data_IF_031070028007
#
_entry.id   IF_031070028007
#
_cell.length_a   1.000
_cell.length_b   1.000
_cell.length_c   1.000
_cell.angle_alpha   90.00
_cell.angle_beta   90.00
_cell.angle_gamma   90.00
#
_symmetry.space_group_name_H-M   'P 1'
#
loop_
_entity.id
_entity.type
_entity.pdbx_description
1 polymer ?
#
# COMPACT_ATOMS: atom_id res chain seq x y z
N UNK A 1 -22.89 -28.40 -5.68
CA UNK A 1 -22.77 -27.18 -6.44
C UNK A 1 -21.44 -26.33 -6.17
N UNK A 2 -21.27 -26.24 -7.20
CA UNK A 2 -19.34 -25.43 -7.36
C UNK A 2 -20.03 -23.60 -7.57
N UNK A 3 -20.96 -23.50 -6.91
CA UNK A 3 -20.78 -21.91 -7.44
C UNK A 3 -20.05 -21.17 -6.18
N UNK A 4 -20.25 -21.19 -5.08
CA UNK A 4 -19.32 -20.80 -3.69
C UNK A 4 -18.19 -21.03 -4.26
N UNK A 5 -17.44 -22.14 -4.57
CA UNK A 5 -16.00 -22.35 -5.33
C UNK A 5 -15.61 -21.63 -6.25
N UNK A 6 -16.46 -21.21 -7.47
CA UNK A 6 -16.46 -20.29 -8.32
C UNK A 6 -16.26 -19.04 -7.90
N UNK A 7 -17.35 -18.42 -7.35
CA UNK A 7 -17.16 -16.90 -6.93
C UNK A 7 -16.01 -16.31 -5.75
N UNK A 8 -15.97 -17.88 -5.20
CA UNK A 8 -14.22 -17.44 -4.43
C UNK A 8 -13.21 -16.94 -5.17
N UNK A 9 -13.01 -17.99 -6.43
CA UNK A 9 -11.64 -17.65 -7.16
C UNK A 9 -11.90 -16.64 -8.34
N UNK A 10 -12.97 -16.30 -8.44
CA UNK A 10 -13.18 -14.83 -9.52
C UNK A 10 -12.80 -13.86 -8.96
N UNK A 11 -13.14 -13.62 -6.79
CA UNK A 11 -12.99 -12.91 -6.04
C UNK A 11 -11.34 -12.86 -6.08
N UNK A 12 -11.17 -13.72 -5.73
CA UNK A 12 -9.21 -14.02 -5.86
C UNK A 12 -8.72 -12.97 -7.10
N UNK A 13 -8.85 -13.48 -8.00
CA UNK A 13 -8.61 -13.30 -9.04
C UNK A 13 -8.80 -11.49 -9.98
N UNK A 14 -9.93 -11.49 -9.31
CA UNK A 14 -9.74 -9.28 -9.38
C UNK A 14 -9.30 -8.83 -8.06
N UNK A 15 -8.68 -9.15 -7.12
CA UNK A 15 -8.13 -8.25 -6.07
C UNK A 15 -7.20 -7.67 -6.51
N UNK A 16 -6.71 -6.31 -6.70
CA UNK A 16 -5.50 -5.91 -6.94
C UNK A 16 -4.48 -5.40 -6.39
N UNK A 17 -4.66 -6.32 -4.68
CA UNK A 17 -3.74 -6.12 -3.96
C UNK A 17 -3.63 -7.72 -3.58
N UNK A 18 -2.22 -6.99 -2.96
CA UNK A 18 -1.29 -8.34 -2.18
C UNK A 18 -0.64 -7.71 -1.17
N UNK A 19 -0.45 -8.34 -0.13
CA UNK A 19 1.28 -8.05 0.86
C UNK A 19 1.21 -9.56 1.70
N UNK A 20 2.39 -9.53 1.62
CA UNK A 20 3.49 -10.45 3.01
C UNK A 20 3.66 -9.76 4.40
N UNK A 21 3.67 -10.18 5.59
CA UNK A 21 4.61 -9.83 6.34
C UNK A 21 5.36 -10.88 6.97
N UNK A 22 6.92 -10.32 6.99
CA UNK A 22 7.98 -11.06 7.36
C UNK A 22 8.06 -10.37 8.67
N UNK A 23 7.69 -11.06 9.80
CA UNK A 23 8.33 -10.47 11.20
C UNK A 23 9.69 -10.79 11.57
N UNK A 24 10.28 -11.95 10.58
CA UNK A 24 12.16 -11.37 11.31
C UNK A 24 12.48 -10.39 10.67
N UNK A 25 12.17 -9.74 9.31
CA UNK A 25 12.51 -8.53 8.80
C UNK A 25 12.31 -7.69 9.19
N UNK A 26 11.04 -7.32 9.94
CA UNK A 26 9.94 -6.74 10.24
C UNK A 26 9.68 -5.90 8.89
N UNK A 27 8.96 -6.17 7.90
CA UNK A 27 8.63 -5.74 6.90
C UNK A 27 7.32 -6.31 6.27
N UNK A 28 6.54 -5.26 6.23
CA UNK A 28 4.88 -5.41 5.21
C UNK A 28 5.85 -5.19 3.67
N UNK A 29 5.60 -6.35 2.46
CA UNK A 29 5.60 -6.00 1.65
C UNK A 29 4.23 -5.79 0.69
N UNK A 30 4.02 -4.70 0.40
CA UNK A 30 2.37 -4.57 -0.31
C UNK A 30 2.90 -4.07 -1.55
N UNK A 31 1.78 -4.89 -2.47
CA UNK A 31 1.79 -4.65 -3.63
C UNK A 31 0.09 -4.87 -4.36
N UNK A 32 0.33 -3.48 -5.66
CA UNK A 32 -1.04 -3.22 -6.14
C UNK A 32 -0.94 -2.76 -7.30
N UNK A 33 -1.71 -3.67 -8.02
CA UNK A 33 -1.72 -3.62 -9.69
C UNK A 33 -3.13 -2.95 -10.62
N UNK A 34 -2.89 -3.50 -11.73
CA UNK A 34 -4.04 -3.40 -12.31
C UNK A 34 -4.96 -1.65 -12.14
N UNK A 35 -6.28 -1.67 -12.15
CA UNK A 35 -7.34 -0.55 -12.52
C UNK A 35 -8.08 -0.80 -10.81
N UNK A 36 -7.33 0.68 -10.55
CA UNK A 36 -7.01 0.82 -8.77
C UNK A 36 -8.15 2.17 -8.15
N UNK A 37 -8.93 1.65 -7.37
CA UNK A 37 -10.33 2.77 -7.12
C UNK A 37 -10.24 2.62 -5.25
N UNK A 38 -10.94 3.66 -4.77
CA UNK A 38 -11.00 3.30 -3.31
C UNK A 38 -11.32 2.26 -2.50
N UNK A 39 -12.00 1.77 -2.99
CA UNK A 39 -12.41 0.27 -2.56
C UNK A 39 -11.30 -0.53 -2.20
N UNK A 40 -10.40 -1.01 -3.20
CA UNK A 40 -9.62 -1.36 -2.86
C UNK A 40 -7.83 -0.76 -2.07
N UNK A 41 -7.74 0.18 -1.77
CA UNK A 41 -7.02 0.84 -0.82
C UNK A 41 -7.44 0.75 0.31
N UNK A 42 -8.84 0.71 0.52
CA UNK A 42 -9.62 0.64 2.13
C UNK A 42 -9.80 -1.05 1.95
N UNK A 43 -9.81 -1.92 1.05
CA UNK A 43 -9.85 -3.59 1.37
C UNK A 43 -8.26 -3.67 2.08
N UNK A 44 -7.43 -3.30 1.40
CA UNK A 44 -6.25 -3.62 1.92
C UNK A 44 -6.08 -2.92 3.03
N UNK A 45 -6.19 -1.68 3.55
CA UNK A 45 -5.50 -1.18 4.55
C UNK A 45 -6.55 -1.77 5.96
N UNK A 46 -7.45 -2.21 5.31
CA UNK A 46 -8.23 -2.97 6.67
C UNK A 46 -7.86 -4.04 6.93
N UNK A 47 -7.98 -5.23 5.68
CA UNK A 47 -6.90 -6.35 5.98
C UNK A 47 -5.95 -6.37 6.60
N UNK A 48 -4.60 -5.47 6.03
CA UNK A 48 -3.62 -5.53 6.51
C UNK A 48 -3.94 -5.33 8.53
N UNK A 49 -4.25 -3.49 8.49
CA UNK A 49 -4.45 -3.81 10.04
C UNK A 49 -5.01 -4.59 11.01
N UNK A 50 -5.47 -5.66 10.38
CA UNK A 50 -6.10 -6.44 11.59
C UNK A 50 -5.50 -7.81 11.36
N UNK A 51 -4.63 -8.23 10.39
CA UNK A 51 -3.91 -8.85 10.31
C UNK A 51 -3.16 -9.51 11.87
N UNK A 52 -3.22 -10.91 12.15
CA UNK A 52 -2.38 -10.46 13.57
C UNK A 52 -1.06 -10.70 13.44
N UNK A 53 -0.56 -10.84 12.50
CA UNK A 53 1.07 -10.59 12.05
C UNK A 53 1.32 -9.25 11.84
N UNK A 54 0.32 -8.39 11.95
CA UNK A 54 1.07 -7.11 11.75
C UNK A 54 1.34 -6.25 12.85
N UNK A 55 2.77 -5.61 12.66
CA UNK A 55 3.10 -5.00 13.80
C UNK A 55 3.66 -3.21 13.76
N UNK A 56 2.65 -2.54 13.57
CA UNK A 56 2.53 -0.79 13.59
C UNK A 56 4.09 -0.44 13.02
N UNK A 57 4.81 -1.11 13.90
CA UNK A 57 6.66 -0.68 13.88
C UNK A 57 7.45 -0.99 13.09
N UNK A 58 6.92 -2.32 11.88
CA UNK A 58 7.43 -3.12 11.12
C UNK A 58 7.46 -1.67 9.51
N UNK A 59 8.53 -1.67 9.03
CA UNK A 59 8.72 -1.29 7.86
C UNK A 59 8.27 -1.78 6.85
N UNK A 60 7.22 -0.71 5.63
CA UNK A 60 6.87 -1.31 4.51
C UNK A 60 7.07 -0.70 3.49
N UNK A 61 7.35 -1.68 2.12
CA UNK A 61 7.53 -1.24 1.09
C UNK A 61 5.99 -1.84 -0.06
N UNK A 62 5.89 -0.66 -0.62
CA UNK A 62 4.27 -0.54 -1.38
C UNK A 62 4.61 -0.57 -2.79
N UNK A 63 4.64 -1.38 -3.79
CA UNK A 63 4.98 -1.75 -4.93
C UNK A 63 3.84 -1.30 -6.19
N UNK A 64 3.58 -0.18 -6.56
CA UNK A 64 2.44 0.67 -7.33
C UNK A 64 2.89 0.28 -8.89
N UNK A 65 4.09 -0.01 -9.08
CA UNK A 65 4.40 -0.15 -10.82
C UNK A 65 3.72 -0.88 -11.92
N UNK A 66 2.71 -1.79 -11.32
CA UNK A 66 1.69 -2.56 -11.65
C UNK A 66 0.29 -1.62 -12.01
N UNK A 67 0.24 -0.53 -11.40
CA UNK A 67 -1.25 0.26 -11.71
C UNK A 67 -1.22 0.59 -13.14
N UNK A 68 -2.16 0.56 -13.88
CA UNK A 68 -2.67 0.68 -15.15
C UNK A 68 -3.84 1.83 -15.04
N UNK A 69 -4.52 1.89 -13.96
CA UNK A 69 -5.52 2.84 -14.20
C UNK A 69 -5.69 3.46 -12.63
N UNK A 70 -5.22 4.59 -11.97
CA UNK A 70 -5.50 5.50 -10.85
C UNK A 70 -7.34 5.96 -10.80
N UNK A 71 -8.00 5.34 -9.91
CA UNK A 71 -9.08 6.18 -9.78
C UNK A 71 -9.56 6.40 -8.55
N UNK A 72 -8.27 6.91 -7.75
CA UNK A 72 -8.64 6.99 -6.35
C UNK A 72 -8.56 8.58 -6.12
N UNK A 73 -9.96 8.74 -5.50
CA UNK A 73 -10.08 10.01 -5.21
C UNK A 73 -9.59 10.75 -3.48
N UNK A 74 -9.54 12.38 -4.49
CA UNK A 74 -8.74 13.19 -3.26
C UNK A 74 -9.09 12.94 -1.48
N UNK A 75 -10.31 12.75 -1.49
CA UNK A 75 -11.44 12.44 -0.21
C UNK A 75 -10.47 11.06 -0.33
N UNK A 76 -10.46 9.60 -0.57
CA UNK A 76 -9.86 8.98 -0.21
C UNK A 76 -8.16 9.38 0.57
N UNK A 77 -7.57 10.10 -0.39
CA UNK A 77 -6.48 10.16 0.06
C UNK A 77 -6.27 11.08 0.99
N UNK A 78 -7.07 12.23 1.51
CA UNK A 78 -7.43 12.85 2.90
C UNK A 78 -7.44 11.77 3.53
N UNK A 79 -8.58 11.29 3.66
CA UNK A 79 -9.32 10.02 4.68
C UNK A 79 -8.34 8.93 5.23
N UNK A 80 -7.39 8.40 4.25
CA UNK A 80 -6.04 7.74 4.33
C UNK A 80 -4.70 7.98 5.10
N UNK A 81 -4.48 9.52 4.72
CA UNK A 81 -3.91 9.93 5.41
C UNK A 81 -3.55 10.21 6.84
N UNK A 82 -5.33 10.57 7.31
CA UNK A 82 -5.12 10.73 8.60
C UNK A 82 -5.56 9.43 9.52
N UNK A 83 -6.39 8.59 8.92
CA UNK A 83 -6.31 6.65 9.69
C UNK A 83 -4.74 6.38 9.45
N UNK A 84 -4.09 6.97 10.34
CA UNK A 84 -2.40 6.31 10.14
C UNK A 84 -2.53 4.97 11.00
N UNK A 85 -2.27 4.02 10.85
CA UNK A 85 -2.14 2.74 11.64
C UNK A 85 -0.78 2.10 11.84
N UNK A 86 0.12 2.46 10.75
CA UNK A 86 1.71 2.66 11.41
C UNK A 86 2.17 3.60 12.66
N UNK A 87 2.74 3.20 13.45
CA UNK A 87 4.16 4.17 13.99
C UNK A 87 4.46 5.24 13.65
N UNK A 88 4.31 6.28 13.95
CA UNK A 88 5.36 7.82 13.47
C UNK A 88 6.44 7.53 13.28
N UNK A 89 7.52 8.04 12.15
CA UNK A 89 8.58 7.32 12.03
C UNK A 89 9.00 6.21 11.69
N UNK A 90 8.29 5.29 11.41
CA UNK A 90 8.34 3.76 10.94
C UNK A 90 8.43 4.26 9.30
N UNK A 91 9.50 3.76 8.72
CA UNK A 91 9.89 3.97 7.07
C UNK A 91 8.96 3.16 5.98
N UNK A 92 8.36 3.84 5.23
CA UNK A 92 7.30 3.63 4.34
C UNK A 92 7.83 4.10 2.82
N UNK A 93 8.14 3.27 2.32
CA UNK A 93 8.65 3.17 1.17
C UNK A 93 7.74 2.88 0.00
N UNK A 94 7.13 3.50 -1.32
CA UNK A 94 6.48 3.82 -1.98
C UNK A 94 6.54 3.80 -3.70
N UNK A 95 6.70 2.76 -4.36
CA UNK A 95 7.67 2.95 -5.73
C UNK A 95 6.09 2.96 -6.70
N UNK A 96 6.52 3.88 -7.61
CA UNK A 96 5.73 4.32 -8.57
C UNK A 96 6.27 4.77 -9.91
N UNK A 97 6.45 4.56 -10.94
CA UNK A 97 6.81 4.13 -12.61
C UNK A 97 5.94 5.35 -13.35
N UNK A 98 4.51 5.37 -12.87
CA UNK A 98 3.73 6.24 -13.92
C UNK A 98 3.76 7.65 -13.68
N UNK A 99 3.72 8.56 -14.11
CA UNK A 99 3.56 9.81 -13.22
C UNK A 99 2.82 10.38 -12.64
N UNK A 100 1.30 9.79 -13.07
CA UNK A 100 -0.03 9.94 -12.04
C UNK A 100 0.34 9.53 -10.85
N UNK A 101 0.59 8.02 -10.65
CA UNK A 101 0.59 7.42 -9.71
C UNK A 101 1.76 8.00 -8.84
N UNK A 102 2.49 8.35 -9.42
CA UNK A 102 3.42 8.87 -8.69
C UNK A 102 3.14 10.06 -8.09
N UNK A 103 2.46 11.07 -8.76
CA UNK A 103 2.24 12.54 -8.09
C UNK A 103 1.33 12.07 -6.88
N UNK A 104 0.04 10.97 -7.13
CA UNK A 104 -0.85 10.97 -6.20
C UNK A 104 0.03 9.89 -4.83
N UNK A 105 0.65 9.28 -5.15
CA UNK A 105 1.85 8.85 -3.86
C UNK A 105 2.22 10.00 -3.20
N UNK A 106 2.61 10.80 -4.07
CA UNK A 106 3.36 11.68 -2.99
C UNK A 106 3.00 12.84 -2.33
N UNK A 107 1.30 12.89 -3.25
CA UNK A 107 0.59 13.63 -2.47
C UNK A 107 -0.21 13.52 -1.05
N UNK A 108 0.14 11.89 -0.97
CA UNK A 108 -0.30 11.26 0.24
C UNK A 108 0.37 11.24 0.99
N UNK A 109 1.52 11.31 0.66
CA UNK A 109 2.86 11.35 1.64
C UNK A 109 3.09 12.28 2.26
N UNK A 110 3.09 13.78 1.46
CA UNK A 110 3.52 14.94 2.37
C UNK A 110 2.29 15.08 3.21
N UNK A 111 0.80 14.95 3.12
CA UNK A 111 0.13 14.44 3.94
C UNK A 111 -0.10 14.25 5.26
N UNK A 112 1.16 12.76 5.18
CA UNK A 112 0.79 11.45 6.31
C UNK A 112 2.73 12.58 6.96
N UNK A 113 3.46 12.79 6.34
CA UNK A 113 4.48 13.54 6.95
C UNK A 113 4.24 14.78 7.90
N UNK A 114 3.18 15.48 7.66
CA UNK A 114 2.65 16.42 8.44
C UNK A 114 1.69 16.30 9.73
N UNK A 115 1.39 14.68 9.85
CA UNK A 115 1.09 13.88 11.02
C UNK A 115 1.93 13.06 11.82
N UNK A 116 3.18 13.37 11.33
CA UNK A 116 4.16 12.29 12.11
C UNK A 116 4.68 10.98 10.76
N UNK A 117 4.01 10.29 9.71
CA UNK A 117 4.91 9.71 9.46
C UNK A 117 5.65 9.50 8.44
N UNK A 118 6.52 8.88 8.00
CA UNK A 118 8.17 9.13 7.60
C UNK A 118 7.29 8.32 6.15
N UNK A 119 7.23 8.50 4.94
CA UNK A 119 7.18 7.98 3.67
C UNK A 119 7.98 8.71 2.42
N UNK A 120 8.85 7.61 1.79
CA UNK A 120 8.99 8.16 0.71
C UNK A 120 8.69 7.45 -0.92
N UNK A 121 8.69 8.46 -1.56
CA UNK A 121 8.23 7.82 -3.09
C UNK A 121 9.39 7.76 -3.84
N UNK A 122 9.45 6.71 -4.42
CA UNK A 122 10.45 6.32 -5.19
C UNK A 122 9.78 6.00 -6.80
N UNK A 123 10.79 6.26 -7.72
CA UNK A 123 10.60 5.70 -9.27
C UNK A 123 11.55 4.12 -9.25
N UNK A 124 12.66 4.58 -8.51
CA UNK A 124 13.57 3.24 -8.81
C UNK A 124 12.98 2.18 -7.23
N UNK A 125 12.87 0.91 -7.64
CA UNK A 125 12.84 0.03 -6.40
C UNK A 125 13.74 -0.18 -5.92
N UNK A 126 15.06 -0.30 -6.52
CA UNK A 126 16.67 -0.33 -5.52
C UNK A 126 16.98 0.76 -4.49
N UNK A 127 16.34 2.06 -4.84
CA UNK A 127 17.00 3.27 -4.14
C UNK A 127 15.46 3.23 -2.90
N UNK A 128 14.57 2.73 -3.09
CA UNK A 128 13.52 2.30 -1.98
C UNK A 128 14.26 1.02 -1.22
N UNK A 129 14.38 0.25 -1.59
CA UNK A 129 15.21 -0.75 -0.52
C UNK A 129 16.23 -0.51 0.12
N UNK A 130 17.44 0.47 -0.35
CA UNK A 130 18.41 0.70 -0.01
C UNK A 130 18.24 2.05 1.03
N UNK A 131 16.71 2.90 0.80
CA UNK A 131 16.34 3.56 1.62
C UNK A 131 16.00 3.05 3.37
N UNK A 132 14.87 2.10 2.51
CA UNK A 132 14.52 1.24 4.00
C UNK A 132 15.96 0.07 4.65
N UNK A 133 16.64 0.05 3.53
CA UNK A 133 17.71 -1.18 4.68
C UNK A 133 17.59 -2.45 4.41
N UNK A 134 16.95 -2.77 3.21
CA UNK A 134 16.94 -4.34 3.00
C UNK A 134 17.40 -4.63 1.68
#
# INVERSE_FOLDING_TARGET
>A
MPLPVYSSRLIEIELPTTYEIDPQRRLVTSRIWGAVTDIEIHQHNDTLRTDPKFDPTYRQLVDMTGITTIGVSTSMINETSLDQFFSPGTRRAFIATDDAVFGMARMFALRAEGLGQTIQVFRDGELAKEWLGI
#
